data_IF_791732280392
#
_entry.id   IF_791732280392
#
_cell.length_a   1.000
_cell.length_b   1.000
_cell.length_c   1.000
_cell.angle_alpha   90.00
_cell.angle_beta   90.00
_cell.angle_gamma   90.00
#
_symmetry.space_group_name_H-M   'P 1'
#
loop_
_entity.id
_entity.type
_entity.pdbx_description
1 polymer ?
#
# COMPACT_ATOMS: atom_id res chain seq x y z
N UNK A 1 -25.65 -24.55 -12.52
CA UNK A 1 -25.96 -23.68 -11.81
C UNK A 1 -24.98 -23.04 -11.22
N UNK A 2 -23.49 -23.35 -10.87
CA UNK A 2 -23.02 -22.79 -9.98
C UNK A 2 -21.87 -21.55 -10.34
N UNK A 3 -21.66 -21.14 -11.68
CA UNK A 3 -21.24 -20.52 -12.59
C UNK A 3 -21.22 -18.57 -12.43
N UNK A 4 -22.93 -18.95 -12.34
CA UNK A 4 -23.68 -17.59 -12.36
C UNK A 4 -23.57 -16.71 -10.55
N UNK A 5 -23.11 -18.00 -9.64
CA UNK A 5 -23.41 -17.31 -7.88
C UNK A 5 -21.63 -17.39 -8.13
N UNK A 6 -20.87 -18.00 -8.78
CA UNK A 6 -19.58 -17.39 -8.38
C UNK A 6 -19.25 -15.70 -9.23
N UNK A 7 -20.34 -15.79 -9.87
CA UNK A 7 -20.17 -14.26 -10.56
C UNK A 7 -21.00 -13.00 -10.09
N UNK A 8 -21.66 -13.70 -8.99
CA UNK A 8 -22.88 -12.85 -8.66
C UNK A 8 -21.92 -12.01 -7.23
N UNK A 9 -20.61 -13.04 -6.76
CA UNK A 9 -20.23 -12.53 -4.91
C UNK A 9 -18.88 -11.70 -5.62
N UNK A 10 -18.63 -11.78 -7.15
CA UNK A 10 -17.23 -10.93 -7.25
C UNK A 10 -17.30 -9.48 -6.78
N UNK A 11 -18.49 -8.88 -7.31
CA UNK A 11 -18.49 -7.38 -6.76
C UNK A 11 -18.19 -7.20 -5.46
N UNK A 12 -19.48 -7.72 -4.68
CA UNK A 12 -19.70 -7.59 -3.24
C UNK A 12 -18.59 -7.88 -2.23
N UNK A 13 -17.75 -8.67 -2.82
CA UNK A 13 -16.25 -9.20 -1.88
C UNK A 13 -15.25 -7.86 -2.69
N UNK A 14 -15.20 -7.60 -3.92
CA UNK A 14 -14.48 -6.72 -4.22
C UNK A 14 -14.82 -5.30 -3.77
N UNK A 15 -16.73 -5.33 -3.52
CA UNK A 15 -16.55 -3.57 -2.55
C UNK A 15 -16.16 -4.02 -1.29
N UNK A 16 -16.25 -5.03 -0.79
CA UNK A 16 -15.63 -5.40 0.64
C UNK A 16 -13.96 -4.95 1.05
N UNK A 17 -13.37 -5.43 0.14
CA UNK A 17 -12.26 -5.36 -0.03
C UNK A 17 -11.65 -3.81 0.37
N UNK A 18 -12.63 -3.11 -1.34
CA UNK A 18 -12.15 -1.75 -1.05
C UNK A 18 -12.44 -0.84 0.24
N UNK A 19 -13.65 -1.19 1.00
CA UNK A 19 -14.34 -0.40 1.90
C UNK A 19 -13.36 -0.89 2.97
N UNK A 20 -12.98 -2.04 3.09
CA UNK A 20 -12.21 -2.37 4.05
C UNK A 20 -10.67 -1.51 4.20
N UNK A 21 -10.13 -1.73 3.07
CA UNK A 21 -8.74 -0.54 2.76
C UNK A 21 -8.51 0.52 2.77
N UNK A 22 -10.41 1.16 2.29
CA UNK A 22 -10.50 2.33 2.57
C UNK A 22 -10.40 3.09 4.11
N UNK A 23 -11.62 1.85 4.66
CA UNK A 23 -11.70 2.14 6.14
C UNK A 23 -10.20 2.47 7.21
N UNK A 24 -9.74 1.60 6.83
CA UNK A 24 -8.10 1.26 7.43
C UNK A 24 -7.06 2.48 7.32
N UNK A 25 -7.17 3.20 5.89
CA UNK A 25 -6.46 4.43 5.51
C UNK A 25 -7.09 5.51 6.38
N UNK A 26 -8.82 5.75 6.09
CA UNK A 26 -9.33 6.75 7.00
C UNK A 26 -8.39 6.46 8.37
N UNK A 27 -8.60 5.43 9.11
CA UNK A 27 -8.25 5.29 10.63
C UNK A 27 -6.83 5.65 10.79
N UNK A 28 -5.98 5.40 9.78
CA UNK A 28 -4.47 5.82 9.82
C UNK A 28 -4.51 7.09 9.65
N UNK A 29 -5.30 8.12 9.12
CA UNK A 29 -4.88 9.31 8.53
C UNK A 29 -6.02 10.17 9.94
N UNK A 30 -6.86 9.41 10.81
CA UNK A 30 -7.15 9.98 11.97
C UNK A 30 -6.36 9.58 13.55
N UNK A 31 -5.54 8.34 13.45
CA UNK A 31 -5.04 8.09 14.36
C UNK A 31 -3.33 8.27 14.44
N UNK A 32 -2.85 8.66 13.11
CA UNK A 32 -1.34 9.36 13.04
C UNK A 32 -1.01 10.48 12.99
N UNK A 33 -2.35 11.30 13.48
CA UNK A 33 -2.00 13.02 13.69
C UNK A 33 -1.38 13.51 14.77
N UNK A 34 -1.05 12.05 15.72
CA UNK A 34 -0.29 12.64 16.97
C UNK A 34 0.73 11.89 17.41
N UNK A 35 1.06 11.34 16.51
CA UNK A 35 2.26 10.21 16.85
C UNK A 35 3.69 10.39 16.22
N UNK A 36 4.43 10.75 16.95
CA UNK A 36 5.92 11.11 16.23
C UNK A 36 6.63 9.94 15.47
N UNK A 37 6.25 8.69 15.93
CA UNK A 37 6.85 7.78 14.93
C UNK A 37 6.53 7.19 13.18
N UNK A 38 7.20 7.13 12.70
CA UNK A 38 6.87 7.16 11.25
C UNK A 38 7.42 5.33 10.65
N UNK A 39 6.89 5.21 10.27
CA UNK A 39 7.01 3.81 9.27
C UNK A 39 7.36 2.66 9.91
N UNK A 40 7.25 1.64 9.16
CA UNK A 40 6.95 -0.16 9.42
C UNK A 40 7.94 -0.30 10.32
N UNK A 41 9.35 -0.12 10.42
CA UNK A 41 10.51 -0.39 11.31
C UNK A 41 9.98 -0.05 12.67
N UNK A 42 9.55 1.34 13.12
CA UNK A 42 9.13 2.10 14.01
C UNK A 42 8.09 1.53 14.81
N UNK A 43 6.93 1.05 13.99
CA UNK A 43 5.47 0.12 14.28
C UNK A 43 6.13 -1.28 14.61
N UNK A 44 7.01 -2.22 13.42
CA UNK A 44 7.42 -3.66 14.04
C UNK A 44 7.91 -3.42 15.78
N UNK A 45 9.33 -2.34 15.33
CA UNK A 45 9.72 -1.96 16.87
C UNK A 45 8.89 -1.91 18.44
N UNK A 46 7.88 -1.10 18.12
CA UNK A 46 7.02 -0.96 18.92
C UNK A 46 6.19 -2.28 19.56
N UNK A 47 5.87 -3.06 18.21
CA UNK A 47 5.16 -3.89 18.68
C UNK A 47 6.04 -5.43 19.39
N UNK A 48 7.34 -5.00 19.09
CA UNK A 48 8.34 -6.32 19.70
C UNK A 48 8.22 -5.71 20.87
N UNK A 49 8.35 -4.50 21.69
CA UNK A 49 8.40 -4.00 23.09
C UNK A 49 6.71 -4.34 23.39
N UNK A 50 5.73 -4.47 22.82
CA UNK A 50 4.41 -5.37 23.10
C UNK A 50 3.32 -3.85 23.09
N UNK A 51 3.87 -2.75 22.51
CA UNK A 51 2.91 -1.18 21.93
C UNK A 51 2.21 -1.70 20.36
N UNK A 52 0.98 -1.75 20.55
CA UNK A 52 -0.30 -1.78 19.32
C UNK A 52 0.03 -0.11 18.98
N UNK A 53 0.43 -0.04 17.50
CA UNK A 53 0.69 1.28 17.13
C UNK A 53 -0.80 1.40 15.97
N UNK A 54 -1.15 2.08 15.47
CA UNK A 54 -1.84 2.28 14.77
C UNK A 54 -1.30 1.57 12.91
N UNK A 55 -0.15 2.05 12.91
CA UNK A 55 0.59 1.47 11.64
C UNK A 55 0.46 0.26 12.05
N UNK A 56 0.74 -0.97 12.77
CA UNK A 56 0.52 -2.28 13.16
C UNK A 56 -1.03 -2.57 12.97
N UNK A 57 -1.47 -2.12 13.33
CA UNK A 57 -3.22 -2.05 13.07
C UNK A 57 -3.38 -2.09 11.68
N UNK A 58 -2.62 -0.99 10.65
CA UNK A 58 -3.59 -0.68 9.62
C UNK A 58 -2.85 -2.07 8.99
N UNK A 59 -1.85 -2.24 9.25
CA UNK A 59 -0.88 -3.63 8.34
C UNK A 59 -1.67 -5.08 8.17
N UNK A 60 -1.79 -5.11 9.61
CA UNK A 60 -3.00 -6.29 9.60
C UNK A 60 -4.22 -6.14 9.07
N UNK A 61 -4.61 -5.16 9.06
CA UNK A 61 -6.05 -4.42 9.00
C UNK A 61 -6.09 -5.16 6.45
N UNK A 62 -5.28 -4.01 6.02
CA UNK A 62 -4.99 -4.03 4.82
C UNK A 62 -4.57 -5.79 4.74
N UNK A 63 -3.81 -6.12 5.04
CA UNK A 63 -3.25 -7.93 4.72
C UNK A 63 -4.36 -9.12 4.77
N UNK A 64 -5.16 -8.73 6.15
CA UNK A 64 -6.37 -9.68 6.75
C UNK A 64 -7.51 -9.30 5.56
N UNK A 65 -7.64 -8.35 4.54
CA UNK A 65 -8.96 -7.77 4.06
C UNK A 65 -8.13 -8.58 2.67
N UNK A 66 -7.12 -8.43 2.19
CA UNK A 66 -6.31 -8.92 0.98
C UNK A 66 -6.53 -10.97 1.12
N UNK A 67 -6.11 -11.05 2.23
CA UNK A 67 -6.20 -12.70 2.09
C UNK A 67 -7.72 -13.38 2.19
N UNK A 68 -8.37 -12.60 3.24
CA UNK A 68 -10.05 -12.65 2.67
C UNK A 68 -10.02 -12.88 1.31
N UNK A 69 -10.03 -11.60 0.58
CA UNK A 69 -10.44 -11.52 -0.75
C UNK A 69 -9.95 -12.79 -1.33
N UNK A 70 -8.29 -13.10 -1.13
CA UNK A 70 -8.24 -14.00 -1.69
C UNK A 70 -8.90 -15.36 -1.87
N UNK A 71 -8.89 -15.65 -0.23
CA UNK A 71 -9.89 -16.79 -0.05
C UNK A 71 -11.14 -17.37 -1.01
N UNK A 72 -11.52 -16.13 -1.01
CA UNK A 72 -13.05 -15.97 -1.38
C UNK A 72 -13.15 -15.88 -3.29
N UNK A 73 -11.85 -15.58 -3.50
CA UNK A 73 -11.85 -15.33 -5.22
C UNK A 73 -11.21 -16.77 -5.90
N UNK A 74 -10.24 -17.22 -4.97
CA UNK A 74 -9.17 -18.43 -5.24
C UNK A 74 -9.62 -19.95 -4.46
N UNK A 75 -9.56 -21.21 -5.33
CA UNK A 75 -9.68 -22.47 -4.42
C UNK A 75 -8.62 -22.85 -4.08
N UNK A 76 -7.37 -23.06 -4.51
CA UNK A 76 -5.94 -23.94 -4.07
C UNK A 76 -5.94 -22.63 -3.25
N UNK A 77 -4.65 -23.22 -2.11
CA UNK A 77 -3.98 -22.44 -0.80
C UNK A 77 -3.34 -21.55 -1.15
N UNK A 78 -2.52 -21.95 -2.23
CA UNK A 78 -1.47 -20.93 -2.68
C UNK A 78 -2.02 -20.23 -3.62
N UNK A 79 -3.02 -20.27 -4.48
CA UNK A 79 -3.26 -19.19 -5.51
C UNK A 79 -4.77 -17.90 -4.40
N UNK A 80 -5.04 -18.51 -2.82
CA UNK A 80 -5.66 -17.29 -1.95
C UNK A 80 -4.43 -16.39 -1.55
N UNK A 81 -3.19 -17.30 -1.04
CA UNK A 81 -2.42 -16.79 -0.59
C UNK A 81 -1.53 -15.50 -1.33
N UNK A 82 -0.86 -16.11 -2.71
CA UNK A 82 -0.65 -15.11 -3.73
C UNK A 82 -1.76 -13.67 -3.91
N UNK A 83 -3.01 -14.49 -4.07
CA UNK A 83 -4.23 -13.37 -4.45
C UNK A 83 -4.23 -12.28 -3.79
N UNK A 84 -3.76 -13.03 -1.77
CA UNK A 84 -4.30 -11.77 -1.01
C UNK A 84 -2.99 -11.00 -0.63
N UNK A 85 -1.46 -11.74 -1.33
CA UNK A 85 -0.57 -10.94 -1.30
C UNK A 85 -0.37 -9.45 -2.39
N UNK A 86 -1.04 -10.27 -3.79
CA UNK A 86 -0.91 -9.10 -4.83
C UNK A 86 -2.37 -8.04 -4.38
N UNK A 87 -3.11 -8.56 -3.47
CA UNK A 87 -4.35 -7.67 -3.09
C UNK A 87 -3.72 -6.22 -2.14
N UNK A 88 -3.13 -6.87 -0.97
CA UNK A 88 -2.50 -6.26 0.17
C UNK A 88 -1.27 -5.27 -0.52
N UNK A 89 -0.47 -5.73 -1.33
CA UNK A 89 0.96 -5.50 -1.76
C UNK A 89 0.36 -4.11 -3.37
N UNK A 90 -0.69 -4.38 -3.72
CA UNK A 90 -1.19 -3.24 -4.35
C UNK A 90 -1.45 -1.96 -3.97
N UNK A 91 -2.37 -2.06 -2.63
CA UNK A 91 -2.65 -1.21 -1.63
C UNK A 91 -1.52 -0.51 -1.50
N UNK A 92 -0.78 -1.49 -0.72
CA UNK A 92 0.39 -0.47 -0.03
C UNK A 92 1.60 0.16 -1.30
N UNK A 93 1.65 -0.35 -2.29
CA UNK A 93 1.91 0.44 -3.39
C UNK A 93 1.66 1.51 -3.94
N UNK A 94 0.22 1.33 -4.38
CA UNK A 94 -0.42 2.83 -4.23
C UNK A 94 -0.60 4.18 -3.39
N UNK A 95 -0.41 3.63 -2.19
CA UNK A 95 -0.07 4.50 -0.67
C UNK A 95 1.33 5.14 -1.26
N UNK A 96 2.38 4.39 -1.56
CA UNK A 96 3.50 4.86 -1.18
C UNK A 96 3.99 5.08 -2.21
N UNK A 97 3.24 5.16 -3.59
CA UNK A 97 3.48 5.98 -4.97
C UNK A 97 2.94 7.52 -4.49
N UNK A 98 1.79 8.04 -3.83
CA UNK A 98 0.98 8.51 -3.47
C UNK A 98 2.03 9.54 -2.35
N UNK A 99 3.09 10.16 -2.97
CA UNK A 99 4.34 11.24 -2.38
C UNK A 99 3.82 12.96 -3.32
N UNK A 100 3.22 12.73 -4.23
CA UNK A 100 3.22 13.99 -5.07
C UNK A 100 1.61 14.17 -5.86
N UNK A 101 0.90 15.44 -5.97
CA UNK A 101 -0.38 15.05 -7.00
C UNK A 101 0.08 14.54 -8.17
N UNK A 102 -0.76 13.70 -8.79
CA UNK A 102 -1.31 12.94 -10.00
C UNK A 102 -0.24 11.40 -10.41
N UNK A 103 0.23 11.54 -8.93
CA UNK A 103 1.64 10.50 -9.07
C UNK A 103 0.49 8.86 -8.93
N UNK A 104 -0.41 8.95 -7.57
CA UNK A 104 -1.45 7.73 -7.69
C UNK A 104 -1.90 7.64 -8.60
N UNK A 105 -2.88 8.70 -9.03
CA UNK A 105 -3.52 8.87 -10.11
C UNK A 105 -2.77 7.96 -11.61
N UNK A 106 -1.49 8.73 -11.96
CA UNK A 106 -1.04 8.13 -12.79
C UNK A 106 -0.59 6.47 -12.87
N UNK A 107 -0.33 5.77 -11.84
CA UNK A 107 0.09 4.83 -11.27
C UNK A 107 -0.98 3.58 -11.31
N UNK A 108 -2.48 4.33 -11.12
CA UNK A 108 -3.91 3.68 -11.43
C UNK A 108 -4.08 3.69 -12.49
N UNK A 109 -3.98 4.45 -13.05
CA UNK A 109 -4.60 4.51 -14.77
C UNK A 109 -3.59 3.61 -15.72
N UNK A 110 -2.45 3.60 -15.37
CA UNK A 110 -1.40 2.65 -16.22
C UNK A 110 -1.29 1.10 -15.75
N UNK A 111 -1.48 0.57 -14.76
CA UNK A 111 -2.06 -0.69 -14.16
C UNK A 111 -3.92 -0.83 -14.53
N UNK A 112 -4.67 0.09 -14.56
CA UNK A 112 -6.28 -0.84 -14.43
C UNK A 112 -6.16 -0.40 -16.15
N UNK A 113 -5.90 -0.02 -17.03
CA UNK A 113 -6.01 0.35 -18.77
C UNK A 113 -5.77 -1.58 -19.10
N UNK A 114 -4.73 -1.62 -19.13
CA UNK A 114 -4.97 -3.45 -19.31
C UNK A 114 -5.67 -3.67 -19.20
N UNK A 115 -6.50 -3.67 -17.79
CA UNK A 115 -7.42 -4.65 -16.99
C UNK A 115 -8.84 -4.19 -17.75
N UNK A 116 -9.12 -3.28 -18.45
CA UNK A 116 -10.11 -2.84 -18.92
C UNK A 116 -10.16 -3.85 -20.64
N UNK A 117 -9.08 -3.48 -21.20
CA UNK A 117 -8.57 -4.07 -22.20
C UNK A 117 -8.65 -5.29 -22.84
N UNK A 118 -8.31 -6.58 -21.77
CA UNK A 118 -8.82 -8.05 -21.47
C UNK A 118 -9.99 -7.97 -21.30
N UNK A 119 -11.11 -7.14 -20.73
CA UNK A 119 -12.52 -7.38 -20.54
C UNK A 119 -12.57 -8.32 -19.64
N UNK A 120 -14.07 -8.65 -19.23
CA UNK A 120 -14.69 -9.68 -18.70
C UNK A 120 -14.63 -8.72 -17.26
N UNK A 121 -14.35 -10.02 -16.17
CA UNK A 121 -14.63 -9.47 -14.61
C UNK A 121 -13.61 -8.29 -13.96
N UNK A 122 -12.32 -8.61 -14.64
CA UNK A 122 -11.02 -7.97 -14.06
C UNK A 122 -11.10 -6.85 -14.98
N UNK A 123 -11.70 -6.40 -16.28
CA UNK A 123 -12.29 -4.93 -16.92
C UNK A 123 -13.22 -4.87 -15.72
N UNK A 124 -14.61 -5.52 -15.80
CA UNK A 124 -15.07 -4.23 -14.57
C UNK A 124 -15.04 -3.84 -13.44
N UNK A 125 -14.16 -4.36 -13.39
CA UNK A 125 -13.15 -3.55 -11.85
C UNK A 125 -12.26 -2.81 -12.26
N UNK A 126 -11.48 -2.58 -13.24
CA UNK A 126 -10.57 -1.81 -13.86
C UNK A 126 -11.72 -0.86 -14.10
N UNK A 127 -12.36 -1.00 -14.73
CA UNK A 127 -13.13 0.31 -15.23
C UNK A 127 -13.79 0.91 -13.85
N UNK A 128 -13.96 0.39 -13.05
CA UNK A 128 -15.13 0.84 -12.03
C UNK A 128 -14.02 1.90 -11.27
N UNK A 129 -12.81 1.38 -11.16
CA UNK A 129 -11.43 2.21 -10.37
C UNK A 129 -10.74 3.07 -10.84
N UNK A 130 -10.25 3.52 -12.53
CA UNK A 130 -10.84 4.41 -13.40
C UNK A 130 -11.68 5.31 -13.57
N UNK A 131 -12.67 5.14 -13.31
CA UNK A 131 -14.10 5.83 -13.32
C UNK A 131 -13.80 6.57 -12.04
N UNK A 132 -13.74 5.96 -10.71
CA UNK A 132 -13.28 6.37 -9.88
C UNK A 132 -12.41 7.92 -9.41
N UNK A 133 -11.05 7.42 -10.16
CA UNK A 133 -9.57 8.09 -10.57
C UNK A 133 -9.92 8.96 -11.51
N UNK A 134 -10.89 9.06 -12.36
CA UNK A 134 -11.72 10.09 -13.37
C UNK A 134 -12.26 11.56 -12.99
N UNK A 135 -13.18 10.88 -11.96
CA UNK A 135 -13.52 11.92 -10.55
C UNK A 135 -13.08 12.85 -9.94
N UNK A 136 -11.86 12.06 -9.56
CA UNK A 136 -10.89 12.99 -8.95
C UNK A 136 -9.52 13.26 -9.66
N UNK A 137 -9.51 12.78 -10.83
CA UNK A 137 -8.19 13.57 -11.13
C UNK A 137 -8.11 15.51 -11.23
N UNK A 138 -8.95 15.76 -11.67
CA UNK A 138 -9.17 17.49 -12.10
C UNK A 138 -8.92 18.01 -10.68
N UNK A 139 -9.19 17.17 -9.04
CA UNK A 139 -8.55 18.01 -7.86
C UNK A 139 -7.31 17.66 -7.96
N UNK A 140 -6.61 16.13 -7.87
CA UNK A 140 -5.83 15.69 -7.71
C UNK A 140 -4.46 16.32 -8.52
N UNK A 141 -4.85 16.94 -9.94
CA UNK A 141 -3.97 17.73 -10.64
C UNK A 141 -3.73 18.82 -10.25
N UNK A 142 -4.86 19.24 -10.06
CA UNK A 142 -4.39 21.05 -9.28
C UNK A 142 -4.17 21.20 -7.74
N UNK A 143 -4.04 19.72 -7.07
CA UNK A 143 -3.23 19.97 -5.85
C UNK A 143 -3.92 20.58 -5.16
N UNK A 144 -5.75 20.23 -5.56
CA UNK A 144 -6.45 20.98 -4.42
C UNK A 144 -6.80 19.50 -3.34
N UNK A 145 -6.77 18.90 -3.73
CA UNK A 145 -6.82 17.61 -2.86
C UNK A 145 -5.90 16.55 -3.30
N UNK A 146 -5.23 15.88 -1.87
CA UNK A 146 -4.17 14.41 -2.75
C UNK A 146 -5.52 13.16 -2.23
N UNK A 147 -5.11 12.23 -3.02
CA UNK A 147 -6.06 11.36 -2.43
C UNK A 147 -6.67 10.17 -1.55
N UNK A 148 -4.83 10.45 -0.92
CA UNK A 148 -4.88 10.37 1.11
C UNK A 148 -4.79 8.58 0.99
N UNK A 149 -4.13 8.35 2.16
CA UNK A 149 -4.05 6.63 2.40
C UNK A 149 -5.54 5.79 2.54
N UNK A 150 -6.24 6.69 2.65
CA UNK A 150 -7.74 6.46 2.59
C UNK A 150 -8.26 5.88 0.76
N UNK A 151 -8.23 6.99 0.19
CA UNK A 151 -8.18 6.63 -0.87
C UNK A 151 -6.86 5.92 -2.22
N UNK A 152 -5.60 5.85 -1.19
CA UNK A 152 -4.97 4.96 -2.08
C UNK A 152 -4.85 3.26 -1.76
N UNK A 153 -5.01 3.24 -0.29
CA UNK A 153 -5.21 1.89 -0.03
C UNK A 153 -6.30 1.29 -0.80
N UNK A 154 -7.73 1.80 -1.05
CA UNK A 154 -8.93 1.62 -1.62
C UNK A 154 -8.80 0.98 -3.13
N UNK A 155 -8.25 2.27 -3.69
CA UNK A 155 -7.95 2.31 -5.23
C UNK A 155 -6.77 1.03 -5.55
N UNK A 156 -5.80 1.09 -4.80
CA UNK A 156 -4.96 0.22 -4.78
C UNK A 156 -5.53 -2.17 -4.79
N UNK A 157 -6.20 -1.69 -3.40
CA UNK A 157 -7.03 -2.92 -3.69
C UNK A 157 -7.86 -3.47 -4.62
N UNK A 158 -8.49 -2.23 -5.26
CA UNK A 158 -9.31 -2.54 -6.08
C UNK A 158 -8.56 -3.09 -7.63
N UNK A 159 -7.14 -2.52 -7.74
CA UNK A 159 -6.36 -2.80 -8.62
C UNK A 159 -6.19 -4.59 -8.52
N UNK A 160 -5.47 -4.11 -7.60
CA UNK A 160 -4.69 -5.78 -6.96
C UNK A 160 -6.18 -6.78 -6.93
N UNK A 161 -7.18 -6.30 -6.46
CA UNK A 161 -8.73 -7.43 -7.35
C UNK A 161 -9.03 -7.67 -8.37
N UNK A 162 -8.66 -6.48 -9.17
CA UNK A 162 -8.78 -6.69 -10.85
C UNK A 162 -7.47 -7.87 -11.18
N UNK A 163 -6.25 -7.66 -11.18
CA UNK A 163 -5.17 -8.64 -11.07
C UNK A 163 -5.48 -10.07 -11.19
N UNK A 164 -5.98 -10.61 -9.59
CA UNK A 164 -6.37 -11.61 -8.96
C UNK A 164 -7.34 -12.15 -10.46
N UNK A 165 -8.35 -11.31 -10.76
CA UNK A 165 -9.79 -12.00 -11.38
C UNK A 165 -8.70 -12.01 -13.00
N UNK A 166 -8.14 -11.26 -13.69
CA UNK A 166 -7.68 -11.24 -14.79
C UNK A 166 -6.50 -12.41 -14.81
N UNK A 167 -6.00 -13.02 -13.90
CA UNK A 167 -4.38 -13.80 -14.05
C UNK A 167 -4.82 -15.23 -13.32
N UNK A 168 -3.48 -16.14 -14.01
CA UNK A 168 -3.52 -17.23 -13.22
C UNK A 168 -2.41 -17.47 -12.59
N UNK A 169 -2.17 -18.62 -11.96
CA UNK A 169 -1.40 -18.88 -10.93
C UNK A 169 0.13 -18.20 -11.11
N UNK A 170 0.91 -18.28 -12.14
CA UNK A 170 2.39 -17.96 -12.75
C UNK A 170 2.04 -16.52 -13.15
N UNK A 171 0.86 -15.75 -13.19
CA UNK A 171 0.68 -14.25 -13.24
C UNK A 171 0.50 -13.36 -11.75
N UNK A 172 -0.01 -14.44 -10.88
CA UNK A 172 -0.05 -13.79 -9.73
C UNK A 172 1.51 -13.96 -8.70
N UNK A 173 2.03 -15.03 -9.10
CA UNK A 173 3.53 -15.03 -8.32
C UNK A 173 4.73 -14.00 -9.04
N UNK A 174 4.50 -13.65 -9.86
CA UNK A 174 4.63 -12.88 -11.02
C UNK A 174 4.49 -11.42 -10.34
N UNK A 175 3.26 -11.03 -10.25
CA UNK A 175 2.53 -9.93 -9.62
C UNK A 175 3.50 -9.80 -8.00
N UNK A 176 3.31 -10.76 -7.18
CA UNK A 176 2.84 -10.82 -5.69
C UNK A 176 4.69 -10.69 -5.66
N UNK A 177 5.62 -11.26 -6.55
CA UNK A 177 7.07 -10.85 -6.53
C UNK A 177 7.70 -9.70 -6.62
N UNK A 178 7.13 -8.99 -7.89
CA UNK A 178 7.13 -7.51 -8.28
C UNK A 178 6.68 -6.30 -7.07
N UNK A 179 5.77 -6.46 -6.28
CA UNK A 179 5.04 -5.74 -5.63
C UNK A 179 5.65 -6.30 -3.78
N UNK A 180 6.27 -7.30 -3.72
CA UNK A 180 7.15 -7.14 -2.78
C UNK A 180 8.31 -7.06 -2.35
N UNK A 181 8.99 -6.87 -4.10
CA UNK A 181 10.73 -6.34 -4.47
C UNK A 181 10.01 -4.71 -4.42
N UNK A 182 8.84 -4.40 -4.67
CA UNK A 182 8.61 -2.76 -4.69
C UNK A 182 8.32 -2.12 -3.52
N UNK A 183 7.78 -3.03 -2.45
CA UNK A 183 7.76 -3.04 -0.72
C UNK A 183 8.96 -2.96 -0.35
N UNK A 184 10.27 -3.54 -0.63
CA UNK A 184 11.67 -3.67 -0.15
C UNK A 184 12.26 -3.10 -0.84
N UNK A 185 12.28 -2.63 -1.79
CA UNK A 185 13.34 -1.86 -2.78
C UNK A 185 12.76 -0.23 -1.96
N UNK A 186 11.24 0.27 -1.88
CA UNK A 186 11.45 1.54 -1.27
C UNK A 186 12.00 1.80 0.16
N UNK A 187 12.46 0.80 1.14
CA UNK A 187 12.81 1.52 1.77
C UNK A 187 14.25 1.30 1.97
N UNK A 188 15.15 1.42 0.51
CA UNK A 188 16.40 1.41 0.36
C UNK A 188 16.57 2.98 -0.37
N UNK A 189 15.95 3.49 -0.80
CA UNK A 189 16.03 5.30 -1.65
C UNK A 189 15.13 5.87 -0.06
N UNK A 190 14.75 5.69 0.61
CA UNK A 190 14.44 6.65 1.86
C UNK A 190 15.80 6.43 2.92
N UNK A 191 16.24 5.35 3.10
CA UNK A 191 17.72 5.03 3.54
C UNK A 191 18.66 5.91 2.85
N UNK A 192 18.90 5.94 1.62
CA UNK A 192 19.98 6.27 0.71
C UNK A 192 19.81 7.85 1.30
N UNK A 193 18.56 8.36 1.34
CA UNK A 193 17.98 9.68 1.21
C UNK A 193 18.47 10.26 2.47
N UNK A 194 18.33 9.31 3.49
CA UNK A 194 18.82 10.21 5.02
C UNK A 194 20.37 10.05 4.94
N UNK A 195 21.80 9.36 4.38
CA UNK A 195 22.45 9.35 4.38
C UNK A 195 23.49 10.66 3.57
N UNK A 196 22.39 11.13 2.43
CA UNK A 196 22.75 12.56 1.64
C UNK A 196 22.19 13.83 2.20
N UNK A 197 22.42 13.88 3.49
CA UNK A 197 21.86 14.74 4.07
C UNK A 197 23.19 15.22 4.67
N UNK A 198 23.65 16.61 4.96
CA UNK A 198 24.57 17.07 5.46
C UNK A 198 24.65 17.37 6.76
N UNK A 199 23.33 17.10 7.40
CA UNK A 199 23.39 17.47 8.75
C UNK A 199 24.36 15.58 10.15
N UNK A 200 24.32 15.02 9.35
CA UNK A 200 25.26 13.81 9.93
C UNK A 200 26.35 13.84 10.20
N UNK A 201 27.05 15.31 9.55
CA UNK A 201 28.80 15.74 9.75
C UNK A 201 28.71 17.08 10.83
N UNK A 202 27.98 17.55 11.42
CA UNK A 202 27.93 18.57 12.32
C UNK A 202 27.69 17.83 13.73
N UNK A 203 27.30 16.64 14.04
CA UNK A 203 27.39 15.93 15.42
C UNK A 203 28.84 15.39 15.85
N UNK A 204 30.38 15.20 15.11
CA UNK A 204 30.88 15.56 15.66
C UNK A 204 31.87 16.82 15.59
N UNK A 205 31.59 17.64 16.41
CA UNK A 205 32.29 18.82 17.04
C UNK A 205 32.48 18.91 18.40
N UNK A 206 33.97 19.13 18.47
CA UNK A 206 34.38 19.57 20.08
C UNK A 206 34.08 18.71 21.31
N UNK A 207 35.21 17.48 21.69
CA UNK A 207 35.65 17.33 22.77
C UNK A 207 36.64 17.79 22.75
N UNK A 208 36.78 19.48 23.50
CA UNK A 208 37.33 20.48 24.26
C UNK A 208 38.37 19.44 25.02
N UNK A 209 39.82 19.25 24.68
CA UNK A 209 40.60 19.14 25.47
C UNK A 209 41.01 20.23 26.48
N UNK A 210 39.91 20.54 27.83
CA UNK A 210 40.74 21.16 28.80
C UNK A 210 41.34 21.19 30.14
N UNK A 211 42.15 21.85 30.37
CA UNK A 211 43.42 21.54 30.93
C UNK A 211 43.44 20.39 32.10
N UNK A 212 44.37 19.61 32.32
CA UNK A 212 44.59 19.17 33.20
C UNK A 212 45.87 19.54 34.35
N UNK A 213 45.43 20.84 35.29
CA UNK A 213 46.45 20.84 36.33
C UNK A 213 46.31 19.70 37.24
N UNK A 214 47.24 19.19 37.88
CA UNK A 214 48.29 19.81 38.69
C UNK A 214 49.43 18.82 39.06
N UNK A 215 50.46 19.57 39.62
CA UNK A 215 51.15 18.87 40.83
C UNK A 215 52.75 17.65 39.93
N UNK A 216 54.03 18.30 39.79
CA UNK A 216 54.74 18.77 40.96
C UNK A 216 56.10 19.35 40.41
#
# INVERSE_FOLDING_TARGET
MGATFAAARVRPVAAVAVAVAGACGVYDDLAGAGDPRRGLRAHLGALRDGEVTSGTVKLFGITAAGLLTGSLLKERPLDKLLAGVVIAGAAHFVNVVDVRPGRAVGAVVALGVPGVLRGGRAGQVSAGTLGTVAAVLGDDLAGRAMIGDAGAHALGAALGTAVVLGTGRVGLAAHAAALVAAAACGHRVTAAARWGTPEAAGQFGTEECGPAGDTV
#
